data_IF_648812276432
#
_entry.id   IF_648812276432
#
_cell.length_a   1.000
_cell.length_b   1.000
_cell.length_c   1.000
_cell.angle_alpha   90.00
_cell.angle_beta   90.00
_cell.angle_gamma   90.00
#
_symmetry.space_group_name_H-M   'P 1'
#
loop_
_entity.id
_entity.type
_entity.pdbx_description
1 polymer ?
#
# COMPACT_ATOMS: atom_id res chain seq x y z
N UNK A 1 0.14 15.27 32.46
CA UNK A 1 0.78 14.64 31.78
C UNK A 1 -0.47 13.68 31.55
N UNK A 2 -1.54 13.97 30.49
CA UNK A 2 -1.99 13.34 30.11
C UNK A 2 -2.51 11.88 29.89
N UNK A 3 -2.53 11.10 31.23
CA UNK A 3 -2.63 9.59 31.16
C UNK A 3 -3.69 9.30 30.21
N UNK A 4 -4.14 9.76 29.53
CA UNK A 4 -5.08 8.68 29.08
C UNK A 4 -5.23 7.22 28.42
N UNK A 5 -5.90 6.32 28.63
CA UNK A 5 -6.22 5.06 28.50
C UNK A 5 -6.10 4.62 27.05
N UNK A 6 -4.54 4.12 26.83
CA UNK A 6 -3.96 3.97 25.37
C UNK A 6 -4.88 2.37 24.57
N UNK A 7 -6.22 2.57 24.63
CA UNK A 7 -7.02 1.77 24.13
C UNK A 7 -6.56 0.44 23.08
N UNK A 8 -5.55 1.10 22.02
CA UNK A 8 -4.97 0.67 21.07
C UNK A 8 -3.75 -0.97 21.44
N UNK A 9 -3.45 -0.15 22.68
CA UNK A 9 -2.23 -1.02 23.67
C UNK A 9 -2.52 -2.56 24.07
N UNK A 10 -4.16 -1.76 24.63
CA UNK A 10 -5.12 -2.81 25.35
C UNK A 10 -5.49 -3.59 24.27
N UNK A 11 -6.31 -3.59 23.49
CA UNK A 11 -6.69 -4.19 22.15
C UNK A 11 -5.54 -5.56 21.33
N UNK A 12 -4.30 -4.54 21.36
CA UNK A 12 -3.91 -5.20 20.00
C UNK A 12 -3.40 -6.60 20.69
N UNK A 13 -2.84 -6.88 21.96
CA UNK A 13 -2.51 -8.78 22.47
C UNK A 13 -3.67 -9.65 21.41
N UNK A 14 -4.53 -8.78 21.99
CA UNK A 14 -5.91 -9.91 21.06
C UNK A 14 -6.47 -9.68 19.72
N UNK A 15 -5.86 -8.87 18.86
CA UNK A 15 -6.16 -9.17 17.72
C UNK A 15 -4.49 -9.47 16.91
N UNK A 16 -3.26 -9.40 17.81
CA UNK A 16 -2.49 -9.88 17.27
C UNK A 16 -2.34 -11.69 17.68
N UNK A 17 -2.73 -12.07 18.49
CA UNK A 17 -3.61 -13.50 18.63
C UNK A 17 -4.35 -13.95 17.86
N UNK A 18 -5.43 -13.33 16.48
CA UNK A 18 -5.73 -13.89 15.45
C UNK A 18 -5.81 -13.97 13.93
N UNK A 19 -4.88 -12.17 13.94
CA UNK A 19 -4.51 -11.89 13.09
C UNK A 19 -2.88 -11.42 13.16
N UNK A 20 -1.99 -11.91 13.40
CA UNK A 20 -0.20 -11.88 13.44
C UNK A 20 -0.10 -10.33 12.62
N UNK A 21 0.62 -9.66 13.11
CA UNK A 21 1.30 -8.25 12.25
C UNK A 21 2.60 -9.12 11.18
N UNK A 22 2.48 -9.09 10.31
CA UNK A 22 3.21 -8.90 9.33
C UNK A 22 4.11 -7.75 8.87
N UNK A 23 5.11 -7.52 8.56
CA UNK A 23 6.30 -6.96 7.95
C UNK A 23 6.14 -6.84 6.62
N UNK A 24 5.69 -5.25 6.33
CA UNK A 24 5.54 -5.20 4.58
C UNK A 24 5.97 -3.84 4.24
N UNK A 25 6.75 -4.19 2.98
CA UNK A 25 7.76 -3.10 2.48
C UNK A 25 6.32 -1.88 2.12
N UNK A 26 6.23 -0.51 2.49
CA UNK A 26 5.56 0.78 1.99
C UNK A 26 6.20 1.78 0.74
N UNK A 27 5.76 2.01 0.05
CA UNK A 27 6.37 2.81 -0.81
C UNK A 27 5.02 3.99 -1.55
N UNK A 28 5.15 4.98 -0.81
CA UNK A 28 4.65 6.19 -1.00
C UNK A 28 4.92 6.77 -2.14
N UNK A 29 3.90 7.70 -2.82
CA UNK A 29 3.80 8.02 -4.04
C UNK A 29 4.01 9.58 -4.01
N UNK A 30 4.67 10.09 -4.96
CA UNK A 30 4.79 12.00 -3.92
C UNK A 30 4.97 12.47 -5.33
N UNK A 31 4.47 12.22 -6.66
CA UNK A 31 4.14 12.67 -7.93
C UNK A 31 4.16 11.69 -8.96
N UNK A 32 4.46 11.91 -9.98
CA UNK A 32 4.65 11.33 -11.40
C UNK A 32 5.51 12.06 -12.35
N UNK A 33 6.28 11.65 -13.37
CA UNK A 33 6.73 12.00 -14.26
C UNK A 33 6.17 11.57 -15.48
N UNK A 34 6.05 12.56 -16.42
CA UNK A 34 6.16 12.12 -17.84
C UNK A 34 7.30 12.54 -18.77
N UNK A 35 7.63 11.29 -19.19
CA UNK A 35 8.52 10.90 -20.43
C UNK A 35 8.21 10.36 -21.99
N UNK A 36 8.27 11.52 -22.76
CA UNK A 36 7.87 11.02 -23.99
C UNK A 36 5.84 10.55 -24.10
N UNK A 37 5.30 10.79 -23.22
CA UNK A 37 4.01 10.36 -22.92
C UNK A 37 3.70 9.50 -22.46
N UNK A 38 4.96 8.58 -21.67
CA UNK A 38 4.66 7.70 -20.92
C UNK A 38 4.64 8.48 -19.40
N UNK A 39 3.69 8.66 -18.42
CA UNK A 39 3.33 8.79 -17.00
C UNK A 39 3.68 7.33 -16.57
N UNK A 40 4.76 7.78 -15.38
CA UNK A 40 5.29 6.65 -14.32
C UNK A 40 5.45 7.22 -12.80
N UNK A 41 5.17 6.51 -12.11
CA UNK A 41 4.60 6.96 -10.84
C UNK A 41 6.46 7.51 -9.63
N UNK A 42 6.55 8.20 -9.12
CA UNK A 42 7.54 8.03 -8.58
C UNK A 42 7.11 7.76 -7.12
N UNK A 43 7.89 7.35 -6.35
CA UNK A 43 7.38 6.57 -5.13
C UNK A 43 8.69 7.30 -3.98
N UNK A 44 8.66 7.48 -2.84
CA UNK A 44 9.22 8.10 -1.84
C UNK A 44 10.19 6.44 -1.70
N UNK A 45 11.65 6.96 -0.61
CA UNK A 45 12.28 5.67 -0.47
C UNK A 45 11.40 4.66 0.22
N UNK A 46 11.67 2.91 0.55
CA UNK A 46 10.94 2.20 0.50
C UNK A 46 11.10 2.48 2.58
N UNK A 47 9.53 2.15 3.09
CA UNK A 47 9.35 2.15 4.26
C UNK A 47 8.86 1.26 5.02
N UNK A 48 9.74 0.10 6.22
CA UNK A 48 9.18 -1.04 6.25
C UNK A 48 8.43 -0.70 7.60
N UNK A 49 6.86 -1.24 7.60
CA UNK A 49 5.78 -1.08 8.18
C UNK A 49 5.64 -2.17 8.59
N UNK A 50 4.66 -2.17 10.06
CA UNK A 50 3.73 -3.14 10.55
C UNK A 50 2.63 -3.07 9.64
N UNK A 51 2.06 -4.03 9.34
CA UNK A 51 0.58 -4.52 8.82
C UNK A 51 -0.39 -6.01 9.46
N UNK A 52 -1.49 -5.74 9.85
CA UNK A 52 -2.62 -6.53 9.77
C UNK A 52 -3.38 -6.71 7.98
N UNK A 53 -3.21 -7.86 7.74
CA UNK A 53 -3.81 -8.15 6.61
C UNK A 53 -5.01 -9.04 6.57
N UNK A 54 -5.93 -8.73 6.16
CA UNK A 54 -7.24 -9.60 6.41
C UNK A 54 -8.07 -9.16 5.08
N UNK A 55 -8.45 -10.53 4.57
CA UNK A 55 -9.74 -10.77 3.41
C UNK A 55 -10.63 -9.60 3.38
N UNK A 56 -10.70 -8.75 2.42
CA UNK A 56 -12.04 -7.86 2.21
C UNK A 56 -13.27 -8.66 2.46
N UNK A 57 -14.08 -8.36 2.98
CA UNK A 57 -15.54 -9.20 3.26
C UNK A 57 -16.59 -8.56 2.76
N UNK A 58 -18.25 -8.99 2.00
CA UNK A 58 -18.74 -8.51 1.60
C UNK A 58 -19.77 -6.99 1.49
N UNK A 59 -19.06 -5.84 2.90
CA UNK A 59 -19.74 -4.87 2.75
C UNK A 59 -18.52 -4.15 1.96
N UNK A 60 -17.67 -4.33 2.41
CA UNK A 60 -16.59 -3.52 1.09
C UNK A 60 -16.45 -3.67 -0.05
N UNK A 61 -16.79 -5.10 -0.26
CA UNK A 61 -17.28 -5.27 -1.83
C UNK A 61 -18.68 -4.73 -2.43
N UNK A 62 -19.22 -3.87 -1.34
CA UNK A 62 -20.42 -2.90 -2.11
C UNK A 62 -19.96 -1.52 -2.33
N UNK A 63 -18.97 -0.97 -1.66
CA UNK A 63 -18.20 0.26 -2.26
C UNK A 63 -17.19 0.19 -3.33
N UNK A 64 -16.83 -1.30 -3.26
CA UNK A 64 -16.10 -1.95 -4.57
C UNK A 64 -16.86 -1.77 -5.62
N UNK A 65 -17.84 -2.66 -5.84
CA UNK A 65 -18.35 -3.07 -7.32
C UNK A 65 -18.39 -1.81 -7.88
N UNK A 66 -18.40 -0.66 -7.55
CA UNK A 66 -18.40 0.77 -8.43
C UNK A 66 -17.02 0.61 -9.51
N UNK A 67 -16.17 -0.94 -8.47
CA UNK A 67 -14.69 -0.41 -9.74
C UNK A 67 -14.79 -2.15 -9.49
N UNK A 68 -14.96 -2.89 -10.96
CA UNK A 68 -13.80 -3.66 -11.47
C UNK A 68 -14.72 -5.49 -11.15
N UNK A 69 -15.01 -6.22 -11.82
CA UNK A 69 -15.67 -7.36 -11.10
C UNK A 69 -14.36 -8.65 -11.20
N UNK A 70 -13.07 -8.56 -11.30
CA UNK A 70 -12.02 -9.55 -11.23
C UNK A 70 -11.12 -9.34 -10.20
N UNK A 71 -11.49 -8.30 -9.15
CA UNK A 71 -10.05 -7.77 -8.25
C UNK A 71 -9.76 -8.30 -7.12
N UNK A 72 -8.77 -8.96 -6.64
CA UNK A 72 -8.39 -9.38 -5.59
C UNK A 72 -8.41 -8.12 -4.83
N UNK A 73 -8.80 -7.86 -3.50
CA UNK A 73 -8.96 -6.80 -2.70
C UNK A 73 -9.07 -7.18 -1.08
N UNK A 74 -8.10 -6.77 -0.21
CA UNK A 74 -7.67 -7.02 1.35
C UNK A 74 -7.61 -5.87 1.69
N UNK A 75 -7.65 -5.88 3.07
CA UNK A 75 -7.33 -4.58 3.82
C UNK A 75 -6.16 -4.39 4.67
N UNK A 76 -5.50 -3.77 5.01
CA UNK A 76 -4.59 -3.64 5.50
C UNK A 76 -4.76 -2.14 6.20
N UNK A 77 -4.28 -2.70 7.80
CA UNK A 77 -3.81 -2.27 8.92
C UNK A 77 -2.82 -1.98 9.20
N UNK A 78 -2.54 -0.29 8.65
CA UNK A 78 -1.03 -0.32 8.62
C UNK A 78 -0.73 0.66 10.00
N UNK A 79 0.24 0.63 10.26
CA UNK A 79 0.85 1.55 11.00
C UNK A 79 1.48 2.75 10.15
N UNK A 80 0.72 4.03 10.53
CA UNK A 80 1.10 5.45 9.98
C UNK A 80 1.43 6.71 10.34
N UNK A 81 2.03 7.29 9.87
CA UNK A 81 2.62 8.29 10.31
C UNK A 81 1.45 9.29 10.02
N UNK A 82 1.02 10.85 10.86
CA UNK A 82 0.06 11.54 10.56
C UNK A 82 0.46 12.85 9.63
N UNK A 83 2.09 12.68 9.27
CA UNK A 83 2.78 13.58 8.07
C UNK A 83 2.27 13.20 6.71
N UNK A 84 2.41 11.73 6.43
CA UNK A 84 2.39 11.49 5.39
C UNK A 84 1.53 9.83 5.27
N UNK A 85 0.02 9.80 5.65
CA UNK A 85 -0.46 8.71 5.96
C UNK A 85 -0.99 8.01 4.55
N UNK A 86 -0.64 6.76 4.37
CA UNK A 86 -0.79 5.98 2.87
C UNK A 86 -2.13 6.40 2.11
N UNK A 87 -1.96 6.83 1.47
CA UNK A 87 -3.05 7.32 0.25
C UNK A 87 -3.57 6.52 -0.56
N UNK A 88 -4.84 6.87 -1.65
CA UNK A 88 -5.08 6.26 -2.63
C UNK A 88 -5.04 7.03 -3.67
N UNK A 89 -5.21 7.04 -4.78
CA UNK A 89 -5.10 7.85 -5.82
C UNK A 89 -5.55 9.45 -5.66
N UNK A 90 -4.87 10.40 -5.65
CA UNK A 90 -5.18 11.84 -5.24
C UNK A 90 -4.55 12.76 -6.64
N UNK A 91 -5.88 13.11 -7.41
CA UNK A 91 -5.61 13.93 -8.42
C UNK A 91 -5.02 15.33 -8.80
N UNK A 92 -5.50 16.04 -7.21
CA UNK A 92 -5.01 17.30 -7.10
C UNK A 92 -3.32 17.48 -6.56
N UNK A 93 -2.97 16.50 -6.00
CA UNK A 93 -1.81 16.20 -5.90
C UNK A 93 -0.63 15.11 -6.85
N UNK A 94 -1.37 14.85 -7.85
CA UNK A 94 -0.51 13.78 -8.61
C UNK A 94 0.08 12.60 -8.32
N UNK A 95 -0.39 12.38 -7.31
CA UNK A 95 -0.46 10.48 -6.71
C UNK A 95 -0.93 9.71 -7.67
N UNK A 96 -0.26 9.22 -7.87
CA UNK A 96 -0.87 7.53 -8.53
C UNK A 96 -1.49 6.40 -7.31
N UNK A 97 -1.48 6.43 -5.90
CA UNK A 97 -1.53 5.84 -4.87
C UNK A 97 -0.74 5.09 -4.78
N UNK A 98 -0.52 4.51 -3.56
CA UNK A 98 0.65 3.99 -2.65
C UNK A 98 0.63 2.31 -2.94
N UNK A 99 1.98 2.11 -2.61
CA UNK A 99 1.89 0.69 -3.24
C UNK A 99 2.74 -0.31 -2.21
N UNK A 100 2.26 -1.03 -1.83
CA UNK A 100 2.40 -2.32 -0.44
C UNK A 100 2.97 -3.62 -1.21
N UNK A 101 4.22 -3.63 -0.46
CA UNK A 101 4.99 -5.06 -1.11
C UNK A 101 4.40 -6.06 0.47
N UNK A 102 4.60 -6.98 0.22
CA UNK A 102 4.29 -8.08 0.77
C UNK A 102 5.63 -9.03 1.20
N UNK A 103 5.72 -9.94 2.43
CA UNK A 103 6.91 -10.84 2.31
C UNK A 103 7.31 -12.22 0.89
N UNK A 104 5.88 -12.18 0.48
CA UNK A 104 5.59 -13.36 -0.53
C UNK A 104 6.04 -12.82 -1.75
N UNK A 105 6.23 -11.33 -1.72
CA UNK A 105 6.67 -10.92 -3.13
C UNK A 105 5.43 -10.33 -4.32
N UNK A 106 4.37 -10.38 -3.27
CA UNK A 106 3.09 -10.14 -4.04
C UNK A 106 2.96 -8.29 -3.87
N UNK A 107 2.45 -7.87 -4.54
CA UNK A 107 2.07 -6.09 -5.08
C UNK A 107 0.57 -5.44 -4.89
N UNK A 108 0.33 -4.54 -4.29
CA UNK A 108 -0.77 -3.98 -3.74
C UNK A 108 -0.72 -2.89 -3.90
N UNK A 109 -2.19 -2.31 -4.92
CA UNK A 109 -2.21 -1.17 -4.92
C UNK A 109 -3.30 -0.68 -3.87
N UNK A 110 -2.76 0.70 -3.26
CA UNK A 110 -3.76 1.50 -2.60
C UNK A 110 -4.48 1.79 -3.05
N UNK A 111 -6.23 1.43 -3.14
CA UNK A 111 -7.24 2.25 -3.63
C UNK A 111 -8.56 2.81 -3.12
N UNK A 112 -8.76 2.55 -1.92
CA UNK A 112 -8.96 3.32 -1.20
C UNK A 112 -8.41 3.53 0.47
N UNK A 113 -9.27 4.31 1.15
CA UNK A 113 -8.42 4.44 2.90
C UNK A 113 -9.86 4.53 3.30
N UNK A 114 -10.76 3.75 3.30
CA UNK A 114 -11.73 3.21 4.48
C UNK A 114 -11.74 4.60 6.19
N UNK A 115 -10.68 4.23 6.71
CA UNK A 115 -10.48 4.21 7.60
C UNK A 115 -9.41 5.12 7.98
N UNK A 116 -9.29 6.56 8.18
CA UNK A 116 -8.20 7.43 8.16
C UNK A 116 -7.86 8.13 9.86
N UNK A 117 -6.93 6.98 10.35
CA UNK A 117 -6.42 7.37 11.64
C UNK A 117 -5.12 7.45 12.15
N UNK A 118 -5.06 8.18 11.14
CA UNK A 118 -3.10 8.27 10.92
C UNK A 118 -2.75 9.05 11.83
N UNK A 119 -3.68 9.87 12.69
CA UNK A 119 -3.46 11.22 13.89
C UNK A 119 -3.16 10.24 15.09
N UNK A 120 -3.53 8.93 14.91
CA UNK A 120 -3.65 8.31 16.46
C UNK A 120 -2.44 6.94 16.22
N UNK A 121 -1.43 7.20 14.84
CA UNK A 121 -0.44 6.06 14.00
C UNK A 121 -0.74 5.40 13.80
N UNK A 122 -2.08 4.76 13.36
CA UNK A 122 -2.67 3.59 12.31
C UNK A 122 -4.04 4.16 11.04
N UNK A 123 -3.39 3.22 10.13
CA UNK A 123 -4.84 3.50 8.95
C UNK A 123 -5.49 2.35 8.50
N UNK A 124 -6.80 2.21 8.06
CA UNK A 124 -6.59 1.21 7.34
C UNK A 124 -7.39 1.53 5.79
N UNK A 125 -6.46 0.48 4.98
CA UNK A 125 -6.44 0.92 3.57
C UNK A 125 -7.07 -0.27 2.60
N UNK A 126 -7.85 -0.33 1.85
CA UNK A 126 -7.98 -1.34 0.70
C UNK A 126 -7.17 -1.52 -0.25
N UNK A 127 -6.14 -2.52 -0.64
CA UNK A 127 -5.02 -3.03 -1.39
C UNK A 127 -5.90 -3.50 -2.74
N UNK A 128 -5.43 -3.61 -3.81
CA UNK A 128 -5.54 -4.23 -5.05
C UNK A 128 -4.65 -5.31 -5.50
N UNK A 129 -4.75 -6.13 -5.63
CA UNK A 129 -3.30 -7.08 -6.14
C UNK A 129 -3.04 -6.65 -7.25
N UNK A 130 -1.58 -6.61 -7.63
CA UNK A 130 -1.27 -6.19 -9.09
C UNK A 130 -0.13 -7.46 -9.39
N UNK A 131 -0.19 -7.62 -10.86
CA UNK A 131 0.28 -8.64 -11.63
C UNK A 131 1.75 -8.49 -11.41
N UNK A 132 2.37 -7.11 -11.74
CA UNK A 132 3.40 -6.82 -11.95
C UNK A 132 3.87 -5.63 -10.88
N UNK A 133 5.58 -5.24 -10.61
CA UNK A 133 5.77 -4.68 -10.21
C UNK A 133 5.35 -3.18 -10.52
N UNK A 134 5.35 -1.87 -9.63
CA UNK A 134 5.24 -0.84 -10.51
C UNK A 134 6.06 -0.09 -11.35
N UNK A 135 5.88 0.76 -12.22
CA UNK A 135 7.14 1.03 -12.78
C UNK A 135 7.29 2.63 -11.62
N UNK A 136 8.83 2.81 -12.37
CA UNK A 136 9.19 3.25 -11.40
C UNK A 136 9.89 2.85 -10.15
N UNK A 137 9.95 1.81 -9.52
CA UNK A 137 10.59 0.91 -8.34
C UNK A 137 11.40 0.00 -9.21
N UNK A 138 12.41 0.18 -8.98
CA UNK A 138 13.53 -0.98 -9.45
C UNK A 138 14.39 -1.55 -8.74
N UNK A 139 13.87 -3.15 -8.64
CA UNK A 139 13.80 -4.20 -7.60
C UNK A 139 15.57 -4.74 -7.97
N UNK A 140 16.31 -3.59 -8.00
CA UNK A 140 17.59 -4.64 -8.89
C UNK A 140 17.88 -5.20 -9.66
N UNK A 141 16.86 -5.83 -10.75
CA UNK A 141 16.39 -6.56 -11.65
C UNK A 141 17.05 -6.27 -12.91
N UNK A 142 17.93 -6.25 -13.12
CA UNK A 142 18.73 -5.52 -14.35
C UNK A 142 19.08 -7.20 -14.85
N UNK A 143 17.82 -7.38 -15.85
CA UNK A 143 18.30 -8.47 -17.21
C UNK A 143 18.68 -7.22 -18.46
N UNK A 144 19.54 -6.66 -18.35
CA UNK A 144 20.61 -6.21 -19.28
C UNK A 144 20.52 -7.36 -20.13
N UNK A 145 19.66 -7.78 -20.89
CA UNK A 145 19.63 -8.92 -21.87
C UNK A 145 21.07 -8.60 -23.03
N UNK A 146 21.69 -9.46 -22.64
CA UNK A 146 22.90 -9.36 -23.88
C UNK A 146 22.31 -9.76 -24.95
N UNK A 147 22.09 -8.80 -26.12
CA UNK A 147 22.03 -9.41 -27.33
C UNK A 147 23.47 -8.85 -28.03
N UNK A 148 23.60 -10.46 -28.67
CA UNK A 148 24.66 -10.48 -29.04
C UNK A 148 25.11 -9.97 -30.21
N UNK A 149 26.11 -9.30 -30.29
CA UNK A 149 26.43 -7.86 -31.63
C UNK A 149 26.10 -9.20 -32.93
N UNK A 150 25.24 -8.35 -33.95
CA UNK A 150 24.77 -8.69 -34.66
C UNK A 150 26.01 -8.52 -36.09
N UNK A 151 26.13 -10.05 -36.23
CA UNK A 151 26.83 -10.49 -37.21
C UNK A 151 26.23 -10.34 -39.14
#
# INVERSE_FOLDING_TARGET
MSGGLNLHNIVRGAITAVHPDETVTLYQSTGQVNSYGVVTAQYAAPQTVKAQVQSANNADLELVERTSQNTVIMRFYLYASAAMPPAPIDRPFARNGDMIKRADGTWWLVTASPDDFAGVGWVCVLGTLQELPPAGIDEGGGDDGDFPPAA
#
